data_IF_164251790370
#
_entry.id   IF_164251790370
#
_cell.length_a   1.000
_cell.length_b   1.000
_cell.length_c   1.000
_cell.angle_alpha   90.00
_cell.angle_beta   90.00
_cell.angle_gamma   90.00
#
_symmetry.space_group_name_H-M   'P 1'
#
loop_
_entity.id
_entity.type
_entity.pdbx_description
1 polymer ?
#
# COMPACT_ATOMS: atom_id res chain seq x y z
N UNK A 1 25.99 -26.50 -1.15
CA UNK A 1 25.30 -25.10 -0.57
C UNK A 1 23.75 -24.98 -0.19
N UNK A 2 23.26 -24.51 0.35
CA UNK A 2 21.58 -24.11 1.05
C UNK A 2 21.33 -23.48 -0.51
N UNK A 3 20.34 -23.79 -0.91
CA UNK A 3 19.32 -22.79 -2.37
C UNK A 3 19.19 -21.64 -1.67
N UNK A 4 19.33 -20.62 -2.25
CA UNK A 4 19.17 -19.14 -1.71
C UNK A 4 17.44 -18.74 -1.63
N UNK A 5 17.51 -17.93 -0.35
CA UNK A 5 16.10 -18.02 0.06
C UNK A 5 15.46 -16.36 -0.97
N UNK A 6 14.63 -16.72 -1.81
CA UNK A 6 14.37 -14.92 -2.36
C UNK A 6 13.91 -14.43 -1.22
N UNK A 7 13.51 -13.14 -1.54
CA UNK A 7 12.59 -12.09 -0.53
C UNK A 7 11.12 -12.27 -1.27
N UNK A 8 10.75 -11.85 -2.37
CA UNK A 8 9.95 -12.29 -3.15
C UNK A 8 9.88 -13.57 -4.75
N UNK A 9 9.41 -14.56 -4.54
CA UNK A 9 9.39 -15.31 -5.76
C UNK A 9 8.53 -15.21 -7.05
N UNK A 10 9.42 -13.59 -7.93
CA UNK A 10 8.25 -13.77 -8.76
C UNK A 10 8.55 -14.79 -9.93
N UNK A 11 9.38 -15.52 -10.17
CA UNK A 11 9.25 -16.52 -10.76
C UNK A 11 8.64 -18.17 -10.65
N UNK A 12 8.84 -17.78 -9.63
CA UNK A 12 7.64 -19.43 -9.07
C UNK A 12 6.14 -18.89 -9.53
N UNK A 13 5.71 -17.51 -9.20
CA UNK A 13 4.25 -16.74 -9.22
C UNK A 13 4.16 -17.28 -10.75
N UNK A 14 5.57 -16.50 -11.50
CA UNK A 14 4.86 -16.79 -13.08
C UNK A 14 4.95 -18.18 -13.74
N UNK A 15 5.61 -19.32 -13.20
CA UNK A 15 5.53 -20.29 -13.46
C UNK A 15 3.82 -21.06 -13.96
N UNK A 16 3.14 -20.52 -12.35
CA UNK A 16 1.91 -21.23 -12.32
C UNK A 16 0.91 -20.36 -13.25
N UNK A 17 0.96 -19.51 -13.66
CA UNK A 17 0.13 -18.81 -15.09
C UNK A 17 0.78 -18.60 -16.25
N UNK A 18 1.44 -19.22 -16.53
CA UNK A 18 2.58 -19.04 -17.62
C UNK A 18 1.26 -19.41 -18.79
N UNK A 19 0.64 -20.27 -19.27
CA UNK A 19 -0.23 -20.49 -20.05
C UNK A 19 -0.92 -19.94 -20.53
N UNK A 20 -1.54 -19.24 -19.55
CA UNK A 20 -3.13 -17.71 -19.20
C UNK A 20 -2.41 -16.52 -19.81
N UNK A 21 -1.27 -16.19 -19.27
CA UNK A 21 -0.53 -15.05 -19.40
C UNK A 21 0.31 -14.84 -20.98
N UNK A 22 0.43 -16.18 -21.42
CA UNK A 22 0.99 -16.03 -22.85
C UNK A 22 -0.30 -15.95 -23.91
N UNK A 23 -1.45 -16.58 -23.17
CA UNK A 23 -2.24 -16.45 -24.47
C UNK A 23 -2.98 -15.17 -24.32
N UNK A 24 -2.93 -14.31 -23.16
CA UNK A 24 -3.58 -12.70 -22.77
C UNK A 24 -2.75 -11.90 -23.55
N UNK A 25 -1.07 -12.15 -23.24
CA UNK A 25 -0.21 -11.42 -23.98
C UNK A 25 -0.21 -11.48 -25.69
N UNK A 26 -0.27 -12.53 -26.04
CA UNK A 26 -0.69 -12.70 -27.74
C UNK A 26 -2.19 -12.24 -27.79
N UNK A 27 -2.96 -11.89 -27.51
CA UNK A 27 -4.02 -11.36 -27.87
C UNK A 27 -4.18 -9.77 -27.31
N UNK A 28 -3.42 -9.30 -26.60
CA UNK A 28 -3.07 -7.86 -27.44
C UNK A 28 -2.19 -7.61 -28.13
N UNK A 29 -1.44 -8.27 -28.33
CA UNK A 29 -0.29 -8.00 -29.82
C UNK A 29 -1.12 -8.80 -30.97
N UNK A 30 -1.75 -9.16 -31.17
CA UNK A 30 -2.84 -9.38 -31.82
C UNK A 30 -3.72 -8.19 -32.73
N UNK A 31 -4.79 -7.53 -31.93
CA UNK A 31 -5.29 -6.76 -31.87
C UNK A 31 -5.03 -5.29 -31.97
N UNK A 32 -3.41 -5.01 -31.10
CA UNK A 32 -2.13 -3.96 -30.92
C UNK A 32 -3.06 -2.46 -30.45
N UNK A 33 -4.50 -3.03 -29.65
CA UNK A 33 -4.76 -1.67 -28.42
C UNK A 33 -3.91 -1.80 -27.38
N UNK A 34 -3.09 -1.16 -27.02
CA UNK A 34 -1.84 -0.91 -26.25
C UNK A 34 -2.15 -0.22 -25.17
N UNK A 35 -3.03 0.91 -24.80
CA UNK A 35 -3.38 1.98 -24.18
C UNK A 35 -4.99 1.59 -24.12
N UNK A 36 -5.61 1.51 -23.25
CA UNK A 36 -7.04 1.52 -22.92
C UNK A 36 -7.98 0.43 -23.78
N UNK A 37 -7.44 -0.77 -24.09
CA UNK A 37 -7.77 -1.95 -24.41
C UNK A 37 -8.73 -2.73 -23.85
N UNK A 38 -9.68 -3.36 -24.60
CA UNK A 38 -10.53 -4.02 -23.66
C UNK A 38 -10.00 -5.14 -22.48
N UNK A 39 -8.74 -5.50 -22.11
CA UNK A 39 -7.90 -5.86 -20.78
C UNK A 39 -8.29 -5.10 -20.11
N UNK A 40 -8.16 -3.97 -20.02
CA UNK A 40 -8.07 -2.81 -19.08
C UNK A 40 -9.79 -3.04 -18.67
N UNK A 41 -10.62 -2.76 -18.90
CA UNK A 41 -11.99 -2.76 -19.11
C UNK A 41 -12.33 -4.30 -18.12
N UNK A 42 -11.47 -5.11 -18.63
CA UNK A 42 -11.88 -6.78 -18.34
C UNK A 42 -11.33 -6.31 -16.61
N UNK A 43 -10.61 -5.95 -16.53
CA UNK A 43 -9.04 -5.60 -15.44
C UNK A 43 -10.29 -4.91 -14.38
N UNK A 44 -10.63 -3.73 -14.70
CA UNK A 44 -11.54 -3.09 -13.69
C UNK A 44 -12.54 -3.53 -13.43
N UNK A 45 -13.56 -4.41 -13.95
CA UNK A 45 -14.69 -5.06 -13.81
C UNK A 45 -13.96 -6.34 -12.92
N UNK A 46 -12.91 -6.99 -12.88
CA UNK A 46 -12.82 -8.11 -12.44
C UNK A 46 -11.97 -7.60 -10.48
N UNK A 47 -11.56 -6.59 -11.15
CA UNK A 47 -10.96 -5.64 -9.49
C UNK A 47 -12.00 -5.35 -9.05
N UNK A 48 -12.86 -4.86 -9.37
CA UNK A 48 -14.49 -4.33 -8.64
C UNK A 48 -14.86 -5.19 -8.30
N UNK A 49 -15.21 -6.12 -8.53
CA UNK A 49 -15.81 -7.82 -8.12
C UNK A 49 -15.74 -7.92 -7.37
N UNK A 50 -13.82 -8.53 -7.34
CA UNK A 50 -12.65 -9.16 -6.13
C UNK A 50 -12.76 -8.48 -4.80
N UNK A 51 -12.86 -6.64 -4.88
CA UNK A 51 -12.83 -6.29 -3.28
C UNK A 51 -14.98 -5.67 -3.27
N UNK A 52 -15.64 -6.28 -4.32
CA UNK A 52 -16.97 -5.47 -3.80
C UNK A 52 -17.39 -4.26 -4.08
N UNK A 53 -16.14 -3.59 -4.75
CA UNK A 53 -16.36 -2.10 -4.76
C UNK A 53 -17.55 -1.75 -6.25
N UNK A 54 -17.86 -0.46 -5.99
CA UNK A 54 -19.12 -0.43 -7.26
C UNK A 54 -18.22 -0.23 -8.64
N UNK A 55 -16.87 0.78 -8.60
CA UNK A 55 -16.34 1.38 -9.10
C UNK A 55 -14.77 0.88 -9.29
N UNK A 56 -13.98 0.68 -10.41
CA UNK A 56 -12.83 0.31 -10.21
C UNK A 56 -12.05 1.50 -11.65
N UNK A 57 -11.15 2.16 -11.44
CA UNK A 57 -10.06 2.98 -12.37
C UNK A 57 -8.98 2.67 -12.42
N UNK A 58 -8.27 1.85 -13.45
CA UNK A 58 -7.06 1.68 -13.20
C UNK A 58 -5.87 2.81 -13.96
N UNK A 59 -4.69 2.90 -13.00
CA UNK A 59 -4.33 3.99 -12.88
C UNK A 59 -2.54 3.80 -13.92
N UNK A 60 -1.57 4.39 -14.36
CA UNK A 60 -0.36 3.89 -14.08
C UNK A 60 0.62 3.50 -13.15
N UNK A 61 0.21 4.23 -11.76
CA UNK A 61 0.93 3.53 -10.81
C UNK A 61 0.48 4.00 -9.21
N UNK A 62 0.46 3.28 -7.85
CA UNK A 62 -0.23 3.75 -6.77
C UNK A 62 -0.02 5.15 -6.53
N UNK A 63 1.10 5.96 -6.83
CA UNK A 63 1.50 7.31 -6.59
C UNK A 63 0.83 8.11 -7.47
N UNK A 64 0.36 7.91 -9.00
CA UNK A 64 -0.45 8.45 -9.96
C UNK A 64 -1.88 8.24 -9.13
N UNK A 65 -1.64 7.22 -8.90
CA UNK A 65 -3.76 6.88 -8.05
C UNK A 65 -3.99 7.77 -6.95
N UNK A 66 -3.15 8.12 -6.11
CA UNK A 66 -3.20 9.19 -4.82
C UNK A 66 -3.19 10.60 -5.05
N UNK A 67 -2.37 10.71 -6.37
CA UNK A 67 -2.82 12.09 -6.88
C UNK A 67 -3.65 12.11 -7.51
N UNK A 68 -4.35 11.33 -8.29
CA UNK A 68 -5.40 11.74 -9.39
C UNK A 68 -6.53 11.39 -8.08
N UNK A 69 -6.62 10.86 -6.77
CA UNK A 69 -7.50 11.17 -5.79
C UNK A 69 -7.83 12.03 -5.17
N UNK A 70 -6.49 12.89 -4.76
CA UNK A 70 -6.71 13.91 -4.23
C UNK A 70 -6.61 15.42 -5.05
N UNK A 71 -6.37 15.37 -6.64
CA UNK A 71 -6.52 16.35 -7.59
C UNK A 71 -8.36 16.37 -7.73
N UNK A 72 -8.91 15.13 -7.33
CA UNK A 72 -10.74 14.91 -7.72
C UNK A 72 -11.20 15.54 -6.68
N UNK A 73 -10.73 15.51 -5.78
CA UNK A 73 -11.11 16.42 -4.52
C UNK A 73 -10.80 18.22 -4.32
N UNK A 74 -9.78 18.47 -5.03
CA UNK A 74 -9.31 19.67 -5.32
C UNK A 74 -8.48 19.95 -4.17
N UNK A 75 -7.84 19.34 -3.92
CA UNK A 75 -6.50 19.36 -2.83
C UNK A 75 -5.79 20.33 -3.88
N UNK A 76 -4.96 21.29 -2.50
CA UNK A 76 -4.17 22.23 -3.02
C UNK A 76 -3.67 22.99 -2.45
N UNK A 77 -2.92 24.47 -2.84
CA UNK A 77 -2.73 25.00 -1.45
C UNK A 77 -3.05 25.75 -0.59
N UNK A 78 -3.03 25.79 0.82
CA UNK A 78 -3.54 25.99 1.47
C UNK A 78 -4.69 25.13 2.87
N UNK A 79 -4.47 23.99 1.89
CA UNK A 79 -5.10 22.38 2.27
C UNK A 79 -3.99 21.97 3.22
N UNK A 80 -4.15 20.86 4.38
CA UNK A 80 -3.75 20.23 5.43
C UNK A 80 -4.04 18.64 5.25
N UNK A 81 -3.20 17.89 4.66
CA UNK A 81 -3.71 16.46 4.40
C UNK A 81 -2.93 15.73 5.62
N UNK A 82 -3.45 14.89 6.11
CA UNK A 82 -3.29 14.17 8.02
C UNK A 82 -2.99 12.75 6.99
N UNK A 83 -1.85 12.10 7.36
CA UNK A 83 -1.25 11.27 6.75
C UNK A 83 -0.19 10.61 7.79
N UNK A 84 0.58 8.93 7.77
CA UNK A 84 1.08 8.33 8.84
C UNK A 84 2.97 9.22 8.84
N UNK A 85 3.44 8.96 9.99
CA UNK A 85 4.51 9.50 9.15
C UNK A 85 5.73 8.57 9.04
N UNK A 86 5.17 6.87 9.48
CA UNK A 86 5.59 5.75 8.95
C UNK A 86 5.36 5.39 8.27
N UNK A 87 5.58 5.67 6.94
CA UNK A 87 4.75 4.80 5.83
C UNK A 87 6.13 4.74 4.39
N UNK A 88 5.23 5.05 3.38
CA UNK A 88 6.49 4.98 1.80
C UNK A 88 6.42 6.61 1.16
N UNK A 89 7.15 6.83 0.75
CA UNK A 89 7.44 8.37 0.37
C UNK A 89 6.13 8.70 -0.29
N UNK A 90 5.27 8.03 -1.10
CA UNK A 90 4.38 8.29 -2.32
C UNK A 90 3.45 9.06 -1.53
N UNK A 91 2.74 8.69 -0.32
CA UNK A 91 1.78 9.27 0.67
C UNK A 91 1.93 11.00 1.34
N UNK A 92 3.18 11.05 1.23
CA UNK A 92 3.79 12.78 1.54
C UNK A 92 3.99 13.49 0.73
N UNK A 93 4.93 12.43 -0.76
CA UNK A 93 5.45 13.59 -2.15
C UNK A 93 4.06 13.95 -2.41
N UNK A 94 2.92 13.26 -2.75
CA UNK A 94 1.57 13.99 -3.46
C UNK A 94 1.13 15.20 -3.13
N UNK A 95 0.68 15.05 -2.21
CA UNK A 95 0.26 16.66 -1.41
C UNK A 95 1.21 17.40 -1.66
N UNK A 96 2.89 17.42 -1.78
CA UNK A 96 3.52 18.85 -1.99
C UNK A 96 3.36 18.92 -3.42
N UNK A 97 3.35 17.77 -4.15
CA UNK A 97 3.51 17.84 -5.69
C UNK A 97 1.89 19.01 -5.71
N UNK A 98 1.03 18.80 -5.37
CA UNK A 98 -0.06 19.44 -5.47
C UNK A 98 0.15 21.04 -4.98
N UNK A 99 0.74 21.42 -3.68
CA UNK A 99 0.69 22.91 -2.92
C UNK A 99 -0.39 22.36 -2.21
N UNK A 100 -0.57 21.49 -1.38
CA UNK A 100 -0.79 21.15 -0.08
C UNK A 100 -0.11 20.73 0.64
N UNK A 101 -0.38 20.95 2.44
CA UNK A 101 0.74 20.66 3.41
C UNK A 101 0.22 19.10 3.35
N UNK A 102 1.62 18.21 3.83
CA UNK A 102 1.61 17.24 4.64
C UNK A 102 1.65 17.27 6.11
N UNK A 103 0.77 16.98 7.00
CA UNK A 103 0.92 17.07 8.45
C UNK A 103 1.04 15.56 8.79
N UNK A 104 2.01 14.86 9.60
CA UNK A 104 2.44 13.91 10.19
C UNK A 104 2.06 13.51 11.28
N UNK A 105 0.82 12.63 10.98
CA UNK A 105 0.48 12.21 12.40
C UNK A 105 1.43 10.09 12.79
N UNK A 106 1.69 10.28 14.33
CA UNK A 106 2.47 9.16 14.55
C UNK A 106 1.57 8.12 14.28
N UNK A 107 1.91 6.92 14.88
CA UNK A 107 1.51 5.44 14.32
C UNK A 107 1.24 4.46 16.04
N UNK A 108 0.79 3.58 15.66
CA UNK A 108 0.39 2.66 16.79
C UNK A 108 1.80 1.78 16.96
N UNK A 109 2.38 1.67 18.03
CA UNK A 109 3.62 0.80 18.33
C UNK A 109 3.46 -0.39 17.60
N UNK A 110 2.09 -1.22 17.45
CA UNK A 110 2.20 -2.52 17.95
C UNK A 110 1.58 -3.15 16.52
N UNK A 111 0.46 -2.00 15.97
CA UNK A 111 -0.05 -2.40 14.50
C UNK A 111 0.76 -1.70 13.07
N UNK A 112 1.47 -0.48 13.58
CA UNK A 112 1.98 0.19 12.78
C UNK A 112 1.63 1.11 11.95
N UNK A 113 0.20 0.56 12.09
CA UNK A 113 -1.16 2.06 11.54
C UNK A 113 -1.19 3.33 12.56
N UNK A 114 -1.96 4.24 11.53
CA UNK A 114 -2.08 5.26 12.03
C UNK A 114 -2.58 5.78 12.96
N UNK A 115 -2.24 6.70 14.18
CA UNK A 115 -2.82 6.22 15.38
C UNK A 115 -4.18 7.62 15.49
N UNK A 116 -5.41 7.17 15.58
CA UNK A 116 -6.55 7.98 15.59
C UNK A 116 -6.52 9.10 16.74
N UNK A 117 -5.74 8.74 18.04
CA UNK A 117 -5.45 9.62 19.04
C UNK A 117 -4.74 11.16 18.48
N UNK A 118 -3.60 10.69 18.05
CA UNK A 118 -2.81 11.81 17.47
C UNK A 118 -3.33 12.13 16.06
N UNK A 119 -3.73 11.76 15.48
CA UNK A 119 -4.92 12.29 14.02
C UNK A 119 -5.87 13.44 15.05
N UNK A 120 -6.78 13.14 15.74
CA UNK A 120 -7.76 14.21 16.46
C UNK A 120 -7.15 14.96 16.72
N UNK A 121 -5.65 15.06 17.20
CA UNK A 121 -5.08 16.14 18.31
C UNK A 121 -4.20 16.80 16.86
N UNK A 122 -3.81 16.47 15.89
CA UNK A 122 -3.05 16.97 14.88
C UNK A 122 -4.33 17.89 14.80
N UNK A 123 -5.25 17.66 13.97
CA UNK A 123 -5.92 18.41 13.27
C UNK A 123 -6.51 19.23 14.45
N UNK A 124 -7.01 19.15 15.48
CA UNK A 124 -7.24 20.07 16.37
C UNK A 124 -6.15 21.04 16.53
N UNK A 125 -4.58 21.16 16.16
CA UNK A 125 -3.45 22.12 16.18
C UNK A 125 -3.51 22.82 15.20
N UNK A 126 -3.56 21.93 14.10
CA UNK A 126 -3.75 22.87 12.54
C UNK A 126 -4.89 23.61 12.96
N UNK A 127 -6.36 22.98 12.83
CA UNK A 127 -7.73 24.31 13.60
C UNK A 127 -7.23 25.70 14.13
N UNK A 128 -6.29 24.93 15.53
CA UNK A 128 -5.92 26.33 16.68
C UNK A 128 -5.04 27.34 15.90
N UNK A 129 -4.12 26.75 14.91
CA UNK A 129 -3.12 27.89 14.16
C UNK A 129 -3.72 28.39 13.06
N UNK A 130 -5.02 28.27 12.20
CA UNK A 130 -5.71 28.95 11.77
C UNK A 130 -4.68 29.39 10.55
N UNK A 131 -3.56 28.73 10.18
CA UNK A 131 -3.17 28.58 8.76
C UNK A 131 -3.31 27.86 7.69
N UNK A 132 -3.98 26.66 8.03
CA UNK A 132 -4.75 25.66 6.68
C UNK A 132 -5.91 25.06 7.39
N UNK A 133 -6.25 24.51 6.34
CA UNK A 133 -7.55 23.91 6.25
C UNK A 133 -7.48 22.61 6.25
N UNK A 134 -8.09 21.91 7.05
CA UNK A 134 -7.73 20.43 7.33
C UNK A 134 -9.21 19.98 6.35
N UNK A 135 -8.61 18.89 5.67
CA UNK A 135 -9.28 18.39 3.92
C UNK A 135 -9.47 17.23 3.80
N UNK A 136 -8.37 16.23 4.05
CA UNK A 136 -8.26 14.92 3.91
C UNK A 136 -7.23 14.42 4.83
N UNK A 137 -7.73 13.47 4.83
CA UNK A 137 -6.47 12.07 6.15
C UNK A 137 -6.61 10.91 4.76
N UNK A 138 -5.17 10.31 4.95
CA UNK A 138 -4.50 9.23 4.60
C UNK A 138 -4.81 8.32 5.31
N UNK A 139 -5.44 7.26 5.42
CA UNK A 139 -5.49 5.97 5.73
C UNK A 139 -4.28 5.40 5.20
N UNK A 140 -3.33 4.46 5.77
CA UNK A 140 -1.94 3.69 5.12
C UNK A 140 -2.53 2.01 5.59
N UNK A 141 -2.93 1.20 4.67
CA UNK A 141 -3.05 -0.52 5.30
C UNK A 141 -1.50 -0.57 5.32
N UNK A 142 -0.54 -0.21 6.41
CA UNK A 142 0.91 -1.16 6.01
C UNK A 142 0.59 -2.52 6.64
N UNK A 143 1.95 -2.67 5.45
CA UNK A 143 2.40 -4.26 5.65
C UNK A 143 1.34 -5.30 4.99
N UNK A 144 0.34 -4.78 4.82
CA UNK A 144 -0.61 -5.81 4.44
C UNK A 144 -2.00 -5.95 5.13
N UNK A 145 -1.69 -4.78 7.04
CA UNK A 145 -3.43 -4.89 7.67
C UNK A 145 -4.10 -3.70 7.82
N UNK A 146 -5.28 -3.74 7.58
CA UNK A 146 -6.03 -2.60 7.90
C UNK A 146 -5.57 -1.98 8.95
N UNK A 147 -5.61 -0.32 8.54
CA UNK A 147 -5.72 0.44 9.67
C UNK A 147 -7.24 0.31 10.42
N UNK A 148 -7.34 1.11 11.47
CA UNK A 148 -8.48 1.33 12.36
C UNK A 148 -9.74 2.14 11.59
N UNK A 149 -10.16 1.52 10.45
CA UNK A 149 -11.45 2.29 9.58
C UNK A 149 -12.45 2.80 10.44
N UNK A 150 -13.03 1.88 11.18
CA UNK A 150 -14.03 2.82 12.38
C UNK A 150 -14.06 3.94 13.17
N UNK A 151 -12.36 4.20 13.74
CA UNK A 151 -11.71 4.81 14.56
C UNK A 151 -11.28 6.29 13.60
N UNK A 152 -10.68 5.74 12.86
CA UNK A 152 -10.74 6.64 11.27
C UNK A 152 -11.99 7.73 10.93
N UNK A 153 -12.41 6.88 10.76
CA UNK A 153 -14.48 7.19 10.07
C UNK A 153 -15.07 8.25 11.42
N UNK A 154 -14.28 7.96 12.99
CA UNK A 154 -15.43 8.88 13.74
C UNK A 154 -14.55 10.30 13.79
N UNK A 155 -13.18 10.62 13.53
CA UNK A 155 -12.46 11.62 13.66
C UNK A 155 -12.61 12.41 12.11
N UNK A 156 -12.40 11.42 11.20
CA UNK A 156 -13.01 11.99 10.02
C UNK A 156 -14.46 12.79 9.48
N UNK A 157 -15.21 11.96 10.35
CA UNK A 157 -17.02 12.67 10.34
C UNK A 157 -17.06 13.83 11.19
N UNK A 158 -16.51 13.78 12.10
CA UNK A 158 -16.45 15.08 13.52
C UNK A 158 -15.49 16.06 12.54
N UNK A 159 -14.35 15.44 12.18
CA UNK A 159 -13.29 16.82 11.52
C UNK A 159 -13.90 17.23 10.13
N UNK A 160 -14.94 16.92 9.72
CA UNK A 160 -15.28 17.08 7.94
C UNK A 160 -14.19 16.95 7.12
N UNK A 161 -13.19 15.78 7.51
CA UNK A 161 -11.88 15.33 6.41
C UNK A 161 -12.72 14.27 5.08
N UNK A 162 -12.14 14.40 4.19
CA UNK A 162 -12.26 13.66 3.07
C UNK A 162 -11.26 12.00 3.06
N UNK A 163 -11.67 11.02 3.09
CA UNK A 163 -11.05 9.47 3.75
C UNK A 163 -10.32 9.08 2.07
N UNK A 164 -9.16 8.90 1.99
CA UNK A 164 -8.29 8.37 0.94
C UNK A 164 -7.26 7.10 1.90
N UNK A 165 -7.71 6.33 1.62
CA UNK A 165 -7.14 5.18 2.09
C UNK A 165 -5.73 4.05 0.83
N UNK A 166 -4.43 4.61 1.24
CA UNK A 166 -3.87 3.76 0.45
C UNK A 166 -3.33 2.29 0.92
N UNK A 167 -4.22 1.62 -0.08
CA UNK A 167 -4.14 0.22 0.19
C UNK A 167 -3.42 -0.35 -0.82
N UNK A 168 -1.55 0.28 -0.60
CA UNK A 168 -0.64 -0.18 -1.76
C UNK A 168 -0.08 -1.59 -1.43
N UNK A 169 -0.16 -1.43 -0.44
CA UNK A 169 0.16 -2.75 0.20
C UNK A 169 -1.04 -4.12 1.14
N UNK A 170 -2.42 -3.48 0.88
CA UNK A 170 -3.22 -4.58 1.18
C UNK A 170 -4.06 -4.78 0.39
N UNK A 171 -4.01 -4.71 -0.96
CA UNK A 171 -5.24 -5.21 -1.54
C UNK A 171 -4.99 -6.71 -1.56
N UNK A 172 -6.73 -7.37 -0.98
CA UNK A 172 -6.81 -7.96 -0.98
C UNK A 172 -7.04 -8.47 0.70
N UNK A 173 -6.52 -7.38 1.33
CA UNK A 173 -6.91 -7.69 2.97
C UNK A 173 -8.30 -7.28 3.39
N UNK A 174 -9.27 -7.64 4.27
CA UNK A 174 -10.36 -7.41 4.54
C UNK A 174 -10.33 -7.32 6.32
N UNK A 175 -11.49 -6.20 6.86
CA UNK A 175 -12.05 -5.53 7.88
C UNK A 175 -13.38 -6.33 8.21
N UNK A 176 -13.89 -7.00 9.44
CA UNK A 176 -15.27 -6.96 9.12
C UNK A 176 -15.48 -7.84 8.57
N UNK A 177 -15.04 -8.49 7.95
CA UNK A 177 -15.59 -8.91 6.34
C UNK A 177 -16.03 -8.46 5.62
N UNK A 178 -15.32 -6.89 5.49
CA UNK A 178 -15.53 -6.13 4.17
C UNK A 178 -13.93 -5.91 3.56
N UNK A 179 -13.79 -6.15 1.93
CA UNK A 179 -12.55 -6.30 1.36
C UNK A 179 -11.82 -4.82 1.36
N UNK A 180 -10.76 -4.57 1.90
CA UNK A 180 -10.26 -3.08 1.49
C UNK A 180 -10.50 -2.98 -0.03
N UNK A 181 -10.88 -1.75 -0.13
CA UNK A 181 -10.78 -1.01 -1.71
C UNK A 181 -12.28 -0.65 -1.33
N UNK A 182 -13.06 -0.23 0.04
CA UNK A 182 -14.52 0.17 0.20
C UNK A 182 -14.33 0.61 1.18
N UNK A 183 -13.29 1.01 1.68
CA UNK A 183 -13.28 1.21 3.51
C UNK A 183 -13.26 2.92 3.25
N UNK A 184 -12.76 3.34 2.35
CA UNK A 184 -12.79 4.94 2.53
C UNK A 184 -13.79 5.56 1.62
N UNK A 185 -14.28 6.84 1.31
CA UNK A 185 -14.41 7.49 -0.02
C UNK A 185 -13.47 7.26 -1.07
N UNK A 186 -12.40 6.74 -1.28
CA UNK A 186 -11.52 6.64 -2.36
C UNK A 186 -10.35 5.74 -1.48
N UNK A 187 -10.42 4.83 -2.69
CA UNK A 187 -9.10 3.55 -2.22
C UNK A 187 -7.90 3.94 -3.24
N UNK A 188 -6.92 3.78 -3.09
CA UNK A 188 -5.81 3.98 -3.75
C UNK A 188 -4.86 2.52 -3.88
N UNK A 189 -4.69 1.90 -4.66
CA UNK A 189 -3.50 0.29 -5.06
C UNK A 189 -2.67 1.02 -6.02
N UNK A 190 -1.76 0.06 -5.55
CA UNK A 190 -0.43 -0.01 -6.56
C UNK A 190 -0.58 -1.79 -6.88
N UNK A 191 0.24 -1.48 -7.94
CA UNK A 191 0.57 -2.74 -9.01
C UNK A 191 2.35 -2.83 -8.97
N UNK A 192 2.85 -2.26 -8.19
CA UNK A 192 4.65 -2.38 -8.65
C UNK A 192 4.36 -4.12 -8.67
N UNK A 193 5.81 -4.85 -9.11
CA UNK A 193 6.14 -5.78 -9.04
C UNK A 193 6.03 -6.54 -7.84
N UNK A 194 6.52 -6.24 -7.01
CA UNK A 194 6.70 -6.48 -5.71
C UNK A 194 5.37 -6.64 -4.80
N UNK A 195 4.39 -5.64 -4.47
CA UNK A 195 3.18 -5.67 -4.60
C UNK A 195 2.11 -7.30 -4.57
N UNK A 196 1.09 -7.28 -3.27
CA UNK A 196 0.45 -8.69 -3.17
C UNK A 196 0.04 -8.95 -4.49
N UNK A 197 -0.82 -8.04 -5.36
CA UNK A 197 -1.30 -8.24 -6.68
C UNK A 197 -0.12 -7.07 -7.64
N UNK A 198 0.83 -7.68 -8.10
CA UNK A 198 1.47 -6.66 -8.59
C UNK A 198 1.89 -7.13 -10.23
N UNK A 199 1.55 -6.15 -11.44
CA UNK A 199 2.26 -6.15 -12.51
C UNK A 199 3.17 -6.40 -13.13
N UNK A 200 4.24 -6.79 -14.32
CA UNK A 200 5.12 -6.61 -14.66
C UNK A 200 5.82 -5.07 -15.14
N UNK A 201 5.50 -4.44 -14.53
CA UNK A 201 5.73 -2.82 -14.59
C UNK A 201 5.01 -2.43 -13.41
N UNK A 202 5.01 -0.77 -13.67
CA UNK A 202 4.06 0.10 -13.35
C UNK A 202 2.60 -0.14 -13.07
N UNK A 203 1.61 0.13 -12.32
CA UNK A 203 0.50 0.01 -12.15
C UNK A 203 -0.19 0.45 -10.91
N UNK A 204 -1.95 0.87 -11.15
CA UNK A 204 -1.92 1.14 -9.79
C UNK A 204 -3.71 0.95 -10.32
N UNK A 205 -4.48 1.11 -9.26
CA UNK A 205 -6.20 1.56 -9.44
C UNK A 205 -6.86 2.28 -8.37
N UNK A 206 -7.76 3.35 -8.63
CA UNK A 206 -8.71 3.71 -7.61
C UNK A 206 -9.54 2.98 -7.69
N UNK A 207 -10.74 3.19 -5.92
CA UNK A 207 -11.75 2.76 -5.98
C UNK A 207 -12.81 3.27 -5.25
N UNK A 208 -13.98 3.19 -5.72
CA UNK A 208 -15.53 4.19 -4.99
C UNK A 208 -16.43 3.82 -5.72
N UNK A 209 -17.29 4.02 -4.06
CA UNK A 209 -18.82 3.76 -4.27
C UNK A 209 -19.32 4.90 -4.69
N UNK A 210 -19.02 5.90 -5.61
CA UNK A 210 -19.52 7.60 -6.07
C UNK A 210 -19.45 7.76 -7.40
N UNK A 211 -20.29 7.36 -8.20
CA UNK A 211 -20.35 7.40 -9.40
C UNK A 211 -19.52 9.27 -10.30
N UNK A 212 -19.90 9.94 -9.49
CA UNK A 212 -19.23 11.49 -10.21
C UNK A 212 -17.85 11.39 -9.81
N UNK A 213 -17.29 11.05 -8.59
CA UNK A 213 -15.69 11.01 -8.35
C UNK A 213 -15.38 9.21 -9.30
N UNK A 214 -15.80 8.08 -9.53
CA UNK A 214 -15.31 7.13 -10.84
C UNK A 214 -15.11 8.10 -12.30
N UNK A 215 -16.41 8.75 -12.10
CA UNK A 215 -16.25 9.85 -13.67
C UNK A 215 -15.38 10.65 -13.88
N UNK A 216 -14.94 11.26 -13.12
CA UNK A 216 -13.51 12.26 -12.54
C UNK A 216 -12.32 11.59 -12.74
N UNK A 217 -11.90 10.66 -11.90
CA UNK A 217 -10.85 10.15 -11.96
C UNK A 217 -10.71 9.43 -13.42
N UNK A 218 -11.09 9.16 -14.36
CA UNK A 218 -11.50 8.50 -16.04
C UNK A 218 -10.84 9.45 -16.48
N UNK A 219 -11.50 10.66 -16.24
CA UNK A 219 -11.45 11.98 -17.03
C UNK A 219 -9.86 12.34 -16.60
N UNK A 220 -9.24 12.38 -15.34
CA UNK A 220 -8.03 13.29 -14.83
C UNK A 220 -6.88 12.02 -15.57
N UNK A 221 -6.96 10.71 -15.17
CA UNK A 221 -6.54 9.82 -16.23
C UNK A 221 -6.35 9.73 -17.05
N UNK A 222 -6.90 10.96 -18.38
CA UNK A 222 -6.70 11.10 -19.98
C UNK A 222 -6.76 12.38 -19.90
N UNK A 223 -5.87 12.95 -19.44
CA UNK A 223 -5.50 14.38 -19.43
C UNK A 223 -6.52 15.38 -18.86
N UNK A 224 -7.51 14.85 -18.54
CA UNK A 224 -8.74 16.24 -17.78
C UNK A 224 -9.95 16.03 -19.34
N UNK A 225 -9.67 14.80 -20.44
CA UNK A 225 -10.82 15.13 -21.36
C UNK A 225 -12.31 14.92 -20.76
N UNK A 226 -13.02 15.63 -21.60
CA UNK A 226 -14.60 15.40 -21.30
C UNK A 226 -14.77 13.90 -22.20
N UNK A 227 -16.07 13.95 -22.77
CA UNK A 227 -17.23 13.19 -23.36
C UNK A 227 -16.45 13.20 -25.10
N UNK A 228 -16.11 14.49 -25.48
CA UNK A 228 -16.20 14.71 -26.63
C UNK A 228 -14.25 14.51 -26.75
N UNK A 229 -13.53 13.74 -27.67
CA UNK A 229 -11.82 13.91 -27.99
C UNK A 229 -11.15 15.30 -27.71
N UNK A 230 -10.66 15.08 -27.26
CA UNK A 230 -9.53 16.37 -27.48
C UNK A 230 -10.23 17.81 -26.98
N UNK A 231 -11.51 17.83 -26.01
CA UNK A 231 -12.08 18.91 -25.60
C UNK A 231 -11.86 18.53 -24.25
N UNK A 232 -10.60 19.07 -23.52
CA UNK A 232 -10.05 19.25 -22.03
C UNK A 232 -10.71 20.22 -21.46
N UNK A 233 -11.94 19.49 -19.77
CA UNK A 233 -12.58 19.97 -19.07
C UNK A 233 -12.16 20.69 -18.47
N UNK A 234 -10.91 20.22 -17.30
CA UNK A 234 -9.77 20.37 -17.03
C UNK A 234 -8.32 19.62 -16.85
N UNK A 235 -7.31 20.14 -15.64
CA UNK A 235 -5.85 20.12 -15.91
C UNK A 235 -5.95 18.48 -15.11
N UNK A 236 -5.69 17.40 -16.16
CA UNK A 236 -5.21 16.00 -15.84
C UNK A 236 -3.93 15.58 -15.87
N UNK A 237 -4.07 14.11 -16.19
CA UNK A 237 -2.27 13.91 -16.59
C UNK A 237 -2.30 12.46 -17.11
N UNK A 238 -1.44 12.11 -17.81
CA UNK A 238 -1.16 10.67 -18.37
C UNK A 238 -1.30 9.89 -17.13
N UNK A 239 -2.32 9.11 -16.65
CA UNK A 239 -2.14 7.77 -15.92
C UNK A 239 -2.86 6.95 -16.39
N UNK A 240 -2.85 6.61 -17.58
CA UNK A 240 -3.68 5.22 -17.69
C UNK A 240 -2.45 3.84 -17.90
N UNK A 241 -2.82 3.00 -17.19
CA UNK A 241 -2.61 1.13 -17.31
C UNK A 241 -2.21 1.05 -18.33
N UNK A 242 -1.07 0.31 -18.66
CA UNK A 242 -1.23 -0.02 -20.07
C UNK A 242 -2.19 -1.19 -20.60
N UNK A 243 -2.40 -2.15 -21.35
CA UNK A 243 -2.94 -2.99 -21.72
C UNK A 243 -2.62 -4.22 -21.50
N UNK A 244 -1.26 -4.24 -21.78
CA UNK A 244 -0.37 -5.10 -21.48
C UNK A 244 -0.29 -5.63 -20.06
N UNK A 245 -0.15 -4.31 -19.05
CA UNK A 245 -0.28 -4.54 -18.03
C UNK A 245 -1.41 -4.85 -17.53
N UNK A 246 -2.52 -5.01 -17.69
CA UNK A 246 -3.74 -4.98 -17.75
C UNK A 246 -3.84 -7.13 -17.70
N UNK A 247 -3.40 -7.59 -18.54
CA UNK A 247 -3.58 -8.74 -19.10
C UNK A 247 -2.57 -9.64 -18.35
N UNK A 248 -1.45 -8.98 -17.83
CA UNK A 248 -0.55 -9.76 -16.43
C UNK A 248 -1.19 -9.65 -15.44
N UNK A 249 -1.69 -8.65 -14.95
CA UNK A 249 -2.96 -8.79 -13.89
C UNK A 249 -4.09 -9.58 -13.79
N UNK A 250 -5.02 -9.56 -15.23
CA UNK A 250 -5.98 -10.51 -14.98
C UNK A 250 -5.27 -12.44 -14.77
N UNK A 251 -3.92 -12.59 -15.58
CA UNK A 251 -3.70 -14.17 -15.04
C UNK A 251 -3.14 -13.96 -13.77
N UNK A 252 -2.85 -13.06 -13.00
CA UNK A 252 -2.27 -13.14 -10.84
C UNK A 252 -3.36 -13.29 -10.65
N UNK A 253 -4.47 -12.64 -10.73
CA UNK A 253 -5.31 -12.33 -10.29
C UNK A 253 -6.22 -13.76 -10.22
N UNK A 254 -5.92 -14.55 -10.82
CA UNK A 254 -6.96 -16.10 -10.95
C UNK A 254 -5.98 -16.83 -9.90
N UNK A 255 -5.27 -16.88 -9.52
CA UNK A 255 -4.26 -17.34 -8.47
C UNK A 255 -4.08 -16.69 -6.49
N UNK A 256 -4.44 -15.61 -7.51
CA UNK A 256 -4.53 -14.17 -6.04
C UNK A 256 -4.92 -14.54 -4.75
N UNK A 257 -6.50 -15.11 -4.45
CA UNK A 257 -6.84 -15.36 -3.38
C UNK A 257 -6.10 -17.01 -2.53
N UNK A 258 -5.55 -17.86 -3.63
CA UNK A 258 -4.50 -18.52 -3.02
C UNK A 258 -3.52 -18.06 -2.50
N UNK A 259 -2.87 -17.46 -3.17
CA UNK A 259 -1.52 -16.57 -2.61
C UNK A 259 -1.97 -15.97 -1.42
N UNK A 260 -3.20 -15.58 -1.31
CA UNK A 260 -3.35 -14.65 0.15
C UNK A 260 -3.25 -15.63 1.35
N UNK A 261 -3.99 -16.27 1.15
CA UNK A 261 -4.07 -18.00 2.15
C UNK A 261 -2.93 -18.67 2.16
N UNK A 262 -1.69 -18.61 1.65
CA UNK A 262 -0.36 -18.78 1.64
C UNK A 262 0.60 -18.03 2.33
N UNK A 263 0.71 -17.05 1.90
CA UNK A 263 0.82 -15.90 3.07
C UNK A 263 0.34 -15.87 4.64
N UNK A 264 -1.10 -16.43 4.58
CA UNK A 264 -0.74 -15.86 6.14
C UNK A 264 -0.49 -17.55 6.78
N UNK A 265 -0.93 -18.27 5.82
CA UNK A 265 -0.10 -19.77 6.63
C UNK A 265 1.63 -19.19 6.72
N UNK A 266 2.05 -18.68 6.20
CA UNK A 266 3.59 -18.01 6.20
C UNK A 266 3.55 -17.23 7.38
N UNK A 267 2.69 -16.27 7.44
CA UNK A 267 2.75 -15.51 8.65
C UNK A 267 2.23 -15.82 10.06
N UNK A 268 1.82 -17.21 10.30
CA UNK A 268 1.11 -17.96 11.21
C UNK A 268 2.02 -18.99 11.65
N UNK A 269 3.23 -18.99 10.87
CA UNK A 269 4.31 -19.70 11.48
C UNK A 269 5.15 -19.01 12.22
N UNK A 270 5.91 -17.74 11.45
CA UNK A 270 6.24 -16.95 12.17
C UNK A 270 6.08 -16.35 13.65
N UNK A 271 4.40 -16.29 13.73
CA UNK A 271 4.40 -15.94 15.07
C UNK A 271 4.23 -16.59 16.10
N UNK A 272 4.18 -18.18 15.57
CA UNK A 272 4.12 -19.65 16.45
C UNK A 272 5.41 -19.66 17.01
N UNK A 273 6.46 -19.63 15.71
CA UNK A 273 7.68 -19.43 15.86
C UNK A 273 8.63 -18.77 16.50
N UNK A 274 8.49 -17.35 16.58
CA UNK A 274 9.18 -16.08 16.83
C UNK A 274 8.32 -15.25 17.77
N UNK A 275 7.25 -15.51 18.02
CA UNK A 275 6.52 -14.51 19.11
C UNK A 275 7.54 -14.30 20.49
N UNK A 276 7.84 -15.35 20.91
CA UNK A 276 8.32 -15.49 22.56
C UNK A 276 9.60 -15.17 22.58
N UNK A 277 10.54 -14.97 21.23
CA UNK A 277 12.02 -14.44 20.85
C UNK A 277 11.97 -13.09 20.15
N UNK A 278 10.79 -12.39 19.53
CA UNK A 278 10.95 -11.50 19.08
C UNK A 278 9.24 -10.71 19.57
N UNK A 279 9.42 -9.40 19.06
CA UNK A 279 7.76 -8.96 18.98
C UNK A 279 7.64 -8.72 17.36
N UNK A 280 6.70 -9.73 17.30
CA UNK A 280 5.46 -9.93 15.80
C UNK A 280 4.65 -8.56 15.64
N UNK A 281 4.27 -8.95 14.17
CA UNK A 281 3.11 -7.71 14.15
C UNK A 281 1.83 -8.04 14.78
N UNK A 282 1.34 -7.05 15.68
CA UNK A 282 -0.13 -6.90 16.19
C UNK A 282 -0.90 -7.66 15.31
N UNK A 283 -1.78 -8.55 15.26
CA UNK A 283 -3.00 -8.87 14.61
C UNK A 283 -4.12 -7.73 15.05
N UNK A 284 -4.77 -7.37 13.59
CA UNK A 284 -5.85 -6.20 13.61
C UNK A 284 -7.37 -6.89 14.08
N UNK A 285 -7.92 -6.92 15.05
CA UNK A 285 -8.95 -7.91 15.16
C UNK A 285 -10.21 -7.85 13.87
N UNK A 286 -10.42 -8.98 13.98
CA UNK A 286 -11.47 -9.08 12.75
C UNK A 286 -11.15 -8.73 11.38
N UNK A 287 -9.68 -8.88 10.99
CA UNK A 287 -9.14 -8.59 9.95
C UNK A 287 -8.32 -9.99 8.84
N UNK A 288 -8.67 -9.55 7.68
CA UNK A 288 -7.62 -10.68 7.29
C UNK A 288 -6.61 -9.72 6.46
N UNK A 289 -5.20 -10.35 6.71
CA UNK A 289 -4.13 -9.31 6.05
C UNK A 289 -3.57 -9.94 4.72
N UNK A 290 -3.29 -9.03 4.09
CA UNK A 290 -2.02 -9.79 2.73
C UNK A 290 -1.35 -9.93 2.87
N UNK A 291 -0.55 -9.19 4.33
CA UNK A 291 0.84 -9.70 4.10
C UNK A 291 1.78 -9.42 2.81
N UNK A 292 1.88 -7.95 2.55
CA UNK A 292 2.87 -7.98 1.36
C UNK A 292 4.13 -7.76 2.34
N UNK A 293 4.43 -7.61 3.59
CA UNK A 293 5.57 -7.34 4.60
C UNK A 293 5.38 -8.05 5.98
N UNK A 294 6.23 -9.10 6.17
CA UNK A 294 6.17 -9.47 7.51
C UNK A 294 7.46 -8.95 8.48
N UNK A 295 7.08 -7.71 9.09
CA UNK A 295 8.04 -6.76 9.89
C UNK A 295 8.20 -7.80 11.65
N UNK A 296 9.29 -7.48 12.23
CA UNK A 296 9.54 -8.35 13.19
C UNK A 296 9.96 -6.71 14.34
N UNK A 297 10.29 -6.47 15.48
CA UNK A 297 10.89 -5.52 16.17
C UNK A 297 11.80 -6.09 17.01
N UNK A 298 13.57 -5.79 16.69
CA UNK A 298 14.22 -6.33 17.54
C UNK A 298 14.16 -4.95 18.44
N UNK A 299 15.04 -5.39 19.97
CA UNK A 299 15.20 -4.83 21.35
C UNK A 299 16.05 -2.71 20.89
N UNK A 300 16.26 -3.07 19.80
CA UNK A 300 17.34 -2.27 19.75
C UNK A 300 18.40 -1.94 17.87
N UNK A 301 18.94 -1.11 17.84
CA UNK A 301 18.80 -1.02 16.49
C UNK A 301 20.53 -1.69 16.32
N UNK A 302 21.08 -2.15 17.41
CA UNK A 302 22.33 -3.00 17.95
C UNK A 302 22.17 -4.93 17.31
N UNK A 303 21.49 -5.30 17.92
CA UNK A 303 20.35 -6.57 17.70
C UNK A 303 19.65 -6.76 16.51
N UNK A 304 19.27 -5.28 15.85
CA UNK A 304 18.76 -6.06 14.78
C UNK A 304 20.05 -5.81 13.70
N UNK A 305 21.30 -4.87 13.52
CA UNK A 305 22.70 -5.21 13.04
C UNK A 305 23.14 -6.64 13.00
N UNK A 306 23.01 -6.89 14.32
CA UNK A 306 23.65 -8.80 14.09
C UNK A 306 22.53 -9.59 13.69
N UNK A 307 21.26 -9.46 14.04
CA UNK A 307 20.57 -10.22 12.99
C UNK A 307 20.27 -10.16 11.41
N UNK A 308 21.07 -9.04 10.54
CA UNK A 308 20.93 -8.88 9.83
C UNK A 308 22.32 -9.30 8.86
N UNK A 309 23.30 -9.11 9.74
CA UNK A 309 24.49 -9.87 9.14
C UNK A 309 24.38 -11.33 9.08
N UNK A 310 23.56 -11.82 10.49
CA UNK A 310 23.34 -13.50 10.89
C UNK A 310 22.47 -13.88 9.62
N UNK A 311 21.56 -13.35 9.08
CA UNK A 311 20.86 -13.67 7.88
C UNK A 311 21.17 -13.74 6.53
N UNK A 312 22.35 -12.12 6.33
CA UNK A 312 22.57 -12.41 5.36
C UNK A 312 24.32 -13.63 5.39
N UNK A 313 24.67 -13.98 6.12
CA UNK A 313 25.78 -14.91 6.34
C UNK A 313 24.66 -16.29 6.08
N UNK A 314 23.72 -16.52 6.61
CA UNK A 314 22.79 -17.60 6.17
C UNK A 314 22.27 -17.63 4.66
N UNK A 315 22.59 -16.61 3.46
CA UNK A 315 21.93 -16.80 2.11
C UNK A 315 20.62 -16.31 2.95
N UNK A 316 20.02 -15.43 3.67
CA UNK A 316 18.40 -15.18 3.50
C UNK A 316 18.50 -13.64 3.86
N UNK A 317 17.70 -13.49 2.74
CA UNK A 317 17.85 -11.83 2.62
C UNK A 317 16.47 -10.88 3.81
N UNK A 318 16.86 -9.94 3.90
CA UNK A 318 16.42 -9.36 4.96
C UNK A 318 15.75 -7.97 4.51
N UNK A 319 14.55 -7.06 4.85
CA UNK A 319 15.21 -5.74 4.47
C UNK A 319 14.61 -4.77 5.60
N UNK A 320 14.68 -3.18 5.70
CA UNK A 320 14.45 -2.48 6.37
C UNK A 320 13.29 -1.47 5.94
N UNK A 321 11.88 -1.37 6.33
CA UNK A 321 10.79 -1.02 5.73
C UNK A 321 9.88 -0.13 7.06
N UNK A 322 10.56 1.75 7.39
CA UNK A 322 11.61 1.97 7.23
C UNK A 322 12.41 2.62 7.68
N UNK A 323 13.84 2.65 7.23
CA UNK A 323 14.49 3.05 7.90
C UNK A 323 15.19 4.61 8.73
N UNK A 324 14.02 5.77 7.99
CA UNK A 324 13.68 7.00 8.65
C UNK A 324 12.17 6.71 8.81
N UNK A 325 11.32 8.14 9.17
CA UNK A 325 10.55 7.67 8.95
C UNK A 325 10.18 9.23 8.15
N UNK A 326 9.15 9.70 7.73
CA UNK A 326 8.95 10.60 6.54
C UNK A 326 9.39 12.00 6.94
N UNK A 327 8.86 12.57 8.34
CA UNK A 327 9.08 13.92 9.03
C UNK A 327 10.51 14.03 8.91
N UNK A 328 11.38 13.15 8.88
CA UNK A 328 12.86 13.35 9.07
C UNK A 328 13.64 13.18 8.19
N UNK A 329 12.41 12.89 6.83
CA UNK A 329 13.41 12.89 5.28
C UNK A 329 13.64 14.19 4.78
N UNK A 330 14.53 14.62 4.06
CA UNK A 330 15.60 15.52 3.49
C UNK A 330 14.65 16.66 3.13
N UNK A 331 13.94 15.99 2.32
CA UNK A 331 12.75 15.91 1.40
C UNK A 331 12.04 16.72 2.03
N UNK A 332 10.86 16.57 3.09
CA UNK A 332 10.15 16.81 4.11
C UNK A 332 10.02 17.68 5.26
N UNK A 333 11.39 18.26 5.56
CA UNK A 333 12.08 18.66 7.05
C UNK A 333 11.20 20.12 6.69
N UNK A 334 11.37 20.77 6.00
CA UNK A 334 10.82 22.08 5.38
C UNK A 334 9.30 21.87 5.74
N UNK A 335 8.72 20.76 5.87
CA UNK A 335 7.19 20.92 5.92
C UNK A 335 6.37 20.57 6.83
N UNK A 336 7.50 19.94 7.78
CA UNK A 336 7.26 19.69 9.17
C UNK A 336 7.00 20.59 10.09
N UNK A 337 6.06 20.59 11.06
CA UNK A 337 5.70 21.58 11.77
C UNK A 337 6.62 21.59 13.17
N UNK A 338 7.32 20.49 13.38
CA UNK A 338 8.57 20.26 14.72
C UNK A 338 7.88 19.34 15.50
N UNK A 339 6.57 18.83 15.29
CA UNK A 339 6.01 17.95 16.42
C UNK A 339 7.20 16.50 16.75
N UNK A 340 7.11 15.99 17.89
CA UNK A 340 7.61 14.46 18.28
C UNK A 340 6.51 14.11 17.67
N UNK A 341 7.27 12.93 16.67
CA UNK A 341 6.33 11.57 16.56
C UNK A 341 7.20 10.21 17.28
N UNK A 342 7.50 10.20 18.36
CA UNK A 342 8.59 9.46 18.84
C UNK A 342 8.03 7.59 18.51
N UNK A 343 7.35 7.39 18.25
CA UNK A 343 6.53 6.08 17.95
C UNK A 343 7.44 5.29 16.61
N UNK A 344 7.18 6.78 15.60
CA UNK A 344 7.84 6.35 14.34
C UNK A 344 9.48 6.43 13.85
N UNK A 345 9.79 7.17 15.04
CA UNK A 345 10.73 7.37 15.04
C UNK A 345 12.09 6.23 15.72
N UNK A 346 11.13 5.73 17.19
CA UNK A 346 11.53 4.30 17.72
C UNK A 346 11.71 3.00 16.66
N UNK A 347 10.34 3.03 16.00
CA UNK A 347 10.08 1.76 14.78
C UNK A 347 11.27 1.88 13.53
N UNK A 348 11.78 2.86 13.03
CA UNK A 348 12.56 3.18 12.31
C UNK A 348 13.98 2.91 12.74
N UNK A 349 14.03 2.99 14.14
CA UNK A 349 15.27 2.46 14.92
C UNK A 349 15.81 0.75 14.67
N UNK A 350 14.85 0.40 14.99
CA UNK A 350 14.73 -1.70 15.09
C UNK A 350 13.55 -2.29 14.56
N UNK A 351 12.99 -1.65 13.54
CA UNK A 351 12.27 -2.50 12.80
C UNK A 351 13.05 -3.56 11.11
N UNK A 352 12.60 -4.57 11.21
CA UNK A 352 13.28 -5.54 10.20
C UNK A 352 12.05 -6.48 9.39
N UNK A 353 12.39 -6.59 8.32
CA UNK A 353 11.20 -7.22 7.48
C UNK A 353 11.71 -8.63 6.89
N UNK A 354 10.83 -9.83 7.00
CA UNK A 354 11.66 -11.08 6.79
C UNK A 354 11.04 -11.36 5.08
N UNK A 355 11.31 -12.38 4.73
CA UNK A 355 10.84 -12.84 3.28
C UNK A 355 9.13 -13.51 3.73
N UNK A 356 8.45 -12.95 2.92
CA UNK A 356 6.96 -13.40 3.13
C UNK A 356 6.49 -13.41 1.41
N UNK A 357 6.05 -14.57 0.98
CA UNK A 357 6.13 -14.79 -0.32
C UNK A 357 5.04 -16.23 -0.40
N UNK A 358 3.86 -16.50 -1.06
CA UNK A 358 3.27 -17.96 -1.48
C UNK A 358 3.76 -19.21 -1.58
N UNK A 359 5.47 -19.10 -1.93
CA UNK A 359 6.26 -20.49 -2.30
C UNK A 359 7.34 -20.16 -1.70
N UNK A 360 7.94 -19.91 0.20
CA UNK A 360 8.48 -20.69 0.77
C UNK A 360 7.59 -21.75 1.14
N UNK A 361 9.04 -22.53 1.15
CA UNK A 361 8.77 -24.45 1.54
C UNK A 361 8.84 -24.34 3.34
N UNK A 362 8.33 -25.37 3.94
CA UNK A 362 8.87 -25.74 5.24
C UNK A 362 10.21 -25.71 5.85
N UNK A 363 11.27 -26.33 4.99
CA UNK A 363 12.14 -26.23 4.75
C UNK A 363 12.96 -24.69 4.80
N UNK A 364 12.38 -23.40 4.24
CA UNK A 364 12.59 -22.09 4.32
C UNK A 364 12.59 -21.53 5.31
N UNK A 365 10.99 -22.05 5.65
CA UNK A 365 10.66 -21.29 6.62
C UNK A 365 11.25 -21.63 8.37
N UNK A 366 11.60 -22.92 8.36
CA UNK A 366 12.16 -23.76 9.37
C UNK A 366 13.85 -22.70 9.51
N UNK A 367 14.52 -22.67 8.33
CA UNK A 367 15.49 -21.90 8.23
C UNK A 367 15.71 -20.84 8.58
N UNK A 368 14.97 -19.66 8.19
CA UNK A 368 14.73 -18.07 8.73
C UNK A 368 14.23 -17.97 10.37
N UNK A 369 13.50 -18.89 10.54
CA UNK A 369 12.97 -18.81 12.04
C UNK A 369 14.73 -19.27 12.65
N UNK A 370 14.96 -20.45 12.43
CA UNK A 370 16.36 -20.83 13.32
C UNK A 370 17.30 -19.53 13.31
N UNK A 371 17.64 -19.33 12.61
CA UNK A 371 18.47 -18.04 11.63
C UNK A 371 18.42 -16.73 12.68
N UNK A 372 16.84 -16.86 12.79
CA UNK A 372 16.15 -15.21 13.68
C UNK A 372 16.77 -16.09 15.02
N UNK A 373 16.34 -16.98 15.57
CA UNK A 373 16.27 -17.14 16.88
C UNK A 373 17.56 -17.05 17.76
N UNK A 374 18.44 -17.89 16.83
CA UNK A 374 20.04 -17.51 16.85
C UNK A 374 21.24 -16.47 17.15
N UNK A 375 20.48 -15.05 16.50
CA UNK A 375 20.53 -14.14 16.44
C UNK A 375 19.89 -12.70 17.38
N UNK A 376 19.17 -13.26 18.08
CA UNK A 376 18.03 -12.38 19.18
C UNK A 376 17.94 -12.30 20.04
#
# INVERSE_FOLDING_TARGET
>A
MTRPIPFIDLKAQQARIEADLRRRLEAVLGHCQFILGPEVAELEAALASFCGAKHCVSISSGTDALQIAMMAEGIGRGDAVFLPAFTYTATAEVPLVLGAMPVFVDVDPRTFQIDPADLAARVAQVRAAGRLTPRMLIGVDLFGQPADWPALHTVAAREGLVTLDDCAQSFGASLSGRMLGTMADATATSFFPSKPLGAYGDGGALFTENDERAALYRSLRTHGEGTTRYEVLRTGMNGRLDTLQAAVLLSKLTVFPEELEARERVAQYYDSRLGNAVATPARVADSKAAWAIYAILLPDGAARTRLQDGLKAAGIPSAIYYPKPLHLQPAYQSAHDGAALPVSEDLAGRIMALPIHPDLTGEDLARICDTVLAHV
#
